data_IF_488352315391
#
_entry.id   IF_488352315391
#
_cell.length_a   1.000
_cell.length_b   1.000
_cell.length_c   1.000
_cell.angle_alpha   90.00
_cell.angle_beta   90.00
_cell.angle_gamma   90.00
#
_symmetry.space_group_name_H-M   'P 1'
#
loop_
_entity.id
_entity.type
_entity.pdbx_description
1 polymer ?
2 polymer ?
3 polymer ?
4 non-polymer ?
5 non-polymer ?
#
loop_
_entity_poly.entity_id
_entity_poly.type
_entity_poly.pdbx_seq_one_letter_code
_entity_poly.pdbx_strand_id
1 'polydeoxyribonucleotide' '(DC)(DT)(DG)(DG)(DG)(DG)(DT)(DC)(DC)(DT)' ?
2 'polydeoxyribonucleotide' '(DA)(DG)(DG)(DA)(DC)(DC)(DC)' ?
#
# COMPACT_ATOMS: atom_id res chain seq x y z
N UNK C 51 0.15 -6.93 26.82
CA UNK C 51 -1.29 -6.72 26.80
C UNK C 51 -1.81 -6.71 25.36
N UNK C 52 -3.11 -6.97 25.20
CA UNK C 52 -3.69 -7.20 23.89
C UNK C 52 -4.17 -5.89 23.28
N UNK C 53 -3.85 -5.70 22.00
CA UNK C 53 -4.16 -4.48 21.28
C UNK C 53 -5.44 -4.63 20.45
N UNK C 54 -5.91 -3.50 19.93
CA UNK C 54 -6.99 -3.45 18.94
C UNK C 54 -6.50 -2.65 17.75
N UNK C 55 -6.38 -3.29 16.60
CA UNK C 55 -5.77 -2.70 15.41
C UNK C 55 -6.79 -2.78 14.27
N UNK C 56 -6.82 -1.74 13.43
CA UNK C 56 -7.75 -1.69 12.30
C UNK C 56 -6.96 -1.42 11.02
N UNK C 57 -7.36 -2.11 9.95
CA UNK C 57 -6.74 -2.02 8.63
C UNK C 57 -7.79 -1.60 7.62
N UNK C 58 -7.47 -0.61 6.79
CA UNK C 58 -8.41 -0.07 5.81
C UNK C 58 -7.77 -0.16 4.44
N UNK C 59 -8.50 -0.77 3.50
CA UNK C 59 -8.11 -0.87 2.10
C UNK C 59 -9.24 -0.34 1.24
N UNK C 60 -8.91 0.59 0.35
CA UNK C 60 -9.94 1.22 -0.47
C UNK C 60 -10.32 0.35 -1.64
N UNK C 61 -11.59 0.43 -2.03
CA UNK C 61 -12.12 -0.38 -3.12
C UNK C 61 -11.67 0.19 -4.46
N UNK C 62 -11.07 -0.68 -5.29
CA UNK C 62 -10.57 -0.34 -6.63
C UNK C 62 -10.06 1.10 -6.68
N UNK C 63 -9.06 1.39 -5.85
CA UNK C 63 -8.76 2.77 -5.44
C UNK C 63 -8.69 3.72 -6.64
N UNK C 64 -7.75 3.46 -7.55
CA UNK C 64 -7.63 4.32 -8.74
C UNK C 64 -8.96 4.43 -9.47
N UNK C 65 -9.59 3.29 -9.73
CA UNK C 65 -10.84 3.28 -10.49
C UNK C 65 -11.93 4.07 -9.76
N UNK C 66 -11.96 3.95 -8.43
CA UNK C 66 -12.94 4.71 -7.66
C UNK C 66 -12.68 6.21 -7.76
N UNK C 67 -11.41 6.62 -7.70
CA UNK C 67 -11.06 8.02 -7.91
C UNK C 67 -11.56 8.50 -9.26
N UNK C 68 -11.30 7.72 -10.32
CA UNK C 68 -11.74 8.13 -11.64
C UNK C 68 -13.26 8.21 -11.74
N UNK C 69 -13.97 7.24 -11.15
CA UNK C 69 -15.42 7.24 -11.20
C UNK C 69 -16.01 8.43 -10.44
N UNK C 70 -15.31 8.92 -9.42
CA UNK C 70 -15.78 10.12 -8.74
C UNK C 70 -15.66 11.33 -9.66
N UNK C 71 -14.56 11.43 -10.41
CA UNK C 71 -14.34 12.58 -11.29
C UNK C 71 -15.33 12.59 -12.45
N UNK C 72 -15.45 11.45 -13.14
CA UNK C 72 -16.33 11.32 -14.31
C UNK C 72 -17.44 10.34 -13.97
N UNK C 73 -18.54 10.80 -13.40
CA UNK C 73 -19.61 9.86 -13.02
C UNK C 73 -20.20 9.09 -14.18
N UNK C 74 -19.95 9.52 -15.42
CA UNK C 74 -20.38 8.74 -16.58
C UNK C 74 -19.77 7.34 -16.59
N UNK C 75 -18.67 7.15 -15.87
CA UNK C 75 -18.00 5.86 -15.77
C UNK C 75 -18.55 5.01 -14.63
N UNK C 76 -19.58 5.47 -13.93
CA UNK C 76 -20.02 4.79 -12.71
C UNK C 76 -20.53 3.39 -12.99
N UNK C 77 -21.31 3.21 -14.05
CA UNK C 77 -21.97 1.93 -14.31
C UNK C 77 -21.41 1.20 -15.52
N UNK C 78 -20.39 1.72 -16.13
CA UNK C 78 -19.69 0.98 -17.17
C UNK C 78 -18.48 0.26 -16.57
N UNK C 79 -18.10 -0.89 -17.09
CA UNK C 79 -16.90 -1.56 -16.60
C UNK C 79 -15.67 -0.72 -16.90
N UNK C 80 -14.92 -0.40 -15.84
CA UNK C 80 -13.83 0.56 -15.92
C UNK C 80 -12.51 -0.10 -15.55
N UNK C 81 -11.51 0.13 -16.38
CA UNK C 81 -10.14 -0.31 -16.09
C UNK C 81 -9.21 0.90 -16.11
N UNK C 82 -8.26 0.91 -15.19
CA UNK C 82 -7.25 1.95 -15.11
C UNK C 82 -5.94 1.38 -15.65
N UNK C 83 -5.37 2.09 -16.62
CA UNK C 83 -4.29 1.56 -17.44
C UNK C 83 -3.06 2.43 -17.30
N UNK C 84 -1.91 1.79 -17.09
CA UNK C 84 -0.60 2.44 -17.15
C UNK C 84 0.24 1.63 -18.13
N UNK C 85 0.52 2.22 -19.29
CA UNK C 85 1.22 1.54 -20.39
C UNK C 85 0.41 0.31 -20.77
N UNK C 86 0.97 -0.90 -20.71
CA UNK C 86 0.28 -2.11 -21.15
C UNK C 86 -0.26 -2.91 -19.99
N UNK C 87 -0.59 -2.24 -18.88
CA UNK C 87 -1.04 -2.92 -17.67
C UNK C 87 -2.35 -2.30 -17.19
N UNK C 88 -3.39 -3.13 -17.05
CA UNK C 88 -4.63 -2.70 -16.41
C UNK C 88 -4.41 -2.82 -14.91
N UNK C 89 -3.97 -1.73 -14.28
CA UNK C 89 -3.44 -1.83 -12.92
C UNK C 89 -4.56 -2.12 -11.91
N UNK C 90 -5.78 -1.71 -12.20
CA UNK C 90 -6.94 -2.06 -11.39
C UNK C 90 -8.18 -1.84 -12.24
N UNK C 91 -9.33 -2.22 -11.70
CA UNK C 91 -10.58 -2.08 -12.42
C UNK C 91 -11.74 -2.13 -11.43
N UNK C 92 -12.78 -1.36 -11.72
CA UNK C 92 -13.94 -1.36 -10.84
C UNK C 92 -14.63 -2.72 -10.87
N UNK C 93 -15.60 -2.89 -9.96
CA UNK C 93 -16.13 -4.22 -9.72
C UNK C 93 -17.06 -4.69 -10.83
N UNK C 94 -17.72 -3.75 -11.52
CA UNK C 94 -18.44 -4.10 -12.73
C UNK C 94 -17.53 -4.85 -13.69
N UNK C 95 -16.31 -4.36 -13.90
CA UNK C 95 -15.37 -5.04 -14.77
C UNK C 95 -14.97 -6.39 -14.19
N UNK C 96 -14.79 -6.48 -12.87
CA UNK C 96 -14.39 -7.75 -12.27
C UNK C 96 -15.46 -8.80 -12.44
N UNK C 97 -16.74 -8.40 -12.55
CA UNK C 97 -17.79 -9.37 -12.86
C UNK C 97 -17.55 -10.00 -14.23
N UNK C 98 -17.18 -9.20 -15.22
CA UNK C 98 -16.95 -9.70 -16.57
C UNK C 98 -15.62 -10.44 -16.73
N UNK C 99 -14.93 -10.75 -15.64
CA UNK C 99 -13.70 -11.50 -15.72
C UNK C 99 -12.43 -10.68 -15.74
N UNK C 100 -12.52 -9.35 -15.76
CA UNK C 100 -11.32 -8.53 -15.65
C UNK C 100 -10.73 -8.69 -14.25
N UNK C 101 -9.40 -8.68 -14.17
CA UNK C 101 -8.70 -8.84 -12.91
C UNK C 101 -7.62 -7.78 -12.78
N UNK C 102 -7.22 -7.53 -11.54
CA UNK C 102 -6.19 -6.53 -11.26
C UNK C 102 -4.85 -6.96 -11.84
N UNK C 103 -4.20 -6.03 -12.54
CA UNK C 103 -2.87 -6.24 -13.13
C UNK C 103 -2.92 -7.23 -14.30
N UNK C 104 -3.98 -7.16 -15.10
CA UNK C 104 -4.03 -7.86 -16.37
C UNK C 104 -3.35 -7.06 -17.47
N UNK C 105 -2.92 -7.76 -18.51
CA UNK C 105 -2.54 -7.11 -19.75
C UNK C 105 -3.74 -6.37 -20.32
N UNK C 106 -3.46 -5.34 -21.12
CA UNK C 106 -4.56 -4.66 -21.81
C UNK C 106 -5.24 -5.62 -22.77
N UNK C 107 -4.47 -6.45 -23.48
CA UNK C 107 -5.08 -7.34 -24.44
C UNK C 107 -5.85 -8.46 -23.76
N UNK C 108 -5.35 -8.97 -22.63
CA UNK C 108 -6.11 -9.97 -21.88
C UNK C 108 -7.38 -9.37 -21.31
N UNK C 109 -7.32 -8.10 -20.89
CA UNK C 109 -8.49 -7.44 -20.32
C UNK C 109 -9.56 -7.20 -21.39
N UNK C 110 -9.16 -6.63 -22.54
CA UNK C 110 -10.11 -6.43 -23.63
C UNK C 110 -10.62 -7.76 -24.17
N UNK C 111 -9.80 -8.81 -24.12
CA UNK C 111 -10.24 -10.10 -24.65
C UNK C 111 -11.25 -10.74 -23.71
N UNK C 112 -11.05 -10.63 -22.40
CA UNK C 112 -12.04 -11.13 -21.47
C UNK C 112 -13.21 -10.16 -21.28
N UNK C 113 -13.09 -8.93 -21.77
CA UNK C 113 -14.19 -7.97 -21.76
C UNK C 113 -13.94 -6.92 -22.83
N UNK C 114 -14.53 -7.07 -24.01
CA UNK C 114 -14.26 -6.12 -25.10
C UNK C 114 -14.82 -4.73 -24.86
N UNK C 115 -15.97 -4.62 -24.19
CA UNK C 115 -16.61 -3.33 -23.93
C UNK C 115 -16.02 -2.59 -22.73
N UNK C 116 -14.80 -2.96 -22.31
CA UNK C 116 -14.17 -2.30 -21.19
C UNK C 116 -13.72 -0.89 -21.57
N UNK C 117 -13.98 0.06 -20.68
CA UNK C 117 -13.55 1.44 -20.84
C UNK C 117 -12.25 1.64 -20.09
N UNK C 118 -11.23 2.17 -20.77
CA UNK C 118 -9.91 2.34 -20.18
C UNK C 118 -9.62 3.81 -19.94
N UNK C 119 -9.06 4.11 -18.76
CA UNK C 119 -8.66 5.46 -18.40
C UNK C 119 -7.20 5.43 -17.95
N UNK C 120 -6.44 6.45 -18.33
CA UNK C 120 -5.01 6.47 -18.07
C UNK C 120 -4.73 6.82 -16.61
N UNK C 121 -3.89 6.03 -15.96
CA UNK C 121 -3.53 6.26 -14.58
C UNK C 121 -2.05 6.46 -14.36
N UNK C 122 -1.34 6.94 -15.38
CA UNK C 122 0.10 7.14 -15.26
C UNK C 122 0.44 8.35 -14.39
N UNK C 123 -0.49 9.28 -14.24
CA UNK C 123 -0.30 10.44 -13.36
C UNK C 123 -1.04 10.14 -12.07
N UNK C 124 -0.29 9.92 -11.00
CA UNK C 124 -0.86 9.53 -9.71
C UNK C 124 -1.22 10.72 -8.84
N UNK C 125 -1.32 11.92 -9.41
CA UNK C 125 -1.52 13.11 -8.58
C UNK C 125 -2.85 13.03 -7.81
N UNK C 126 -3.96 12.86 -8.52
CA UNK C 126 -5.26 12.82 -7.85
C UNK C 126 -5.33 11.67 -6.85
N UNK C 127 -4.82 10.50 -7.23
CA UNK C 127 -4.80 9.36 -6.32
C UNK C 127 -4.02 9.69 -5.05
N UNK C 128 -2.87 10.34 -5.20
CA UNK C 128 -2.03 10.70 -4.06
C UNK C 128 -2.74 11.68 -3.14
N UNK C 129 -3.33 12.73 -3.73
CA UNK C 129 -4.16 13.66 -2.95
C UNK C 129 -5.20 12.93 -2.13
N UNK C 130 -5.97 12.06 -2.77
CA UNK C 130 -7.01 11.33 -2.06
C UNK C 130 -6.43 10.47 -0.94
N UNK C 131 -5.36 9.74 -1.24
CA UNK C 131 -4.70 8.91 -0.24
C UNK C 131 -4.40 9.69 1.03
N UNK C 132 -3.80 10.87 0.86
CA UNK C 132 -3.48 11.66 2.05
C UNK C 132 -4.73 12.25 2.70
N UNK C 133 -5.79 12.51 1.93
CA UNK C 133 -7.03 12.93 2.57
C UNK C 133 -7.55 11.83 3.50
N UNK C 134 -7.48 10.58 3.06
CA UNK C 134 -7.93 9.47 3.91
C UNK C 134 -7.04 9.36 5.15
N UNK C 135 -5.72 9.41 4.95
CA UNK C 135 -4.82 9.29 6.10
C UNK C 135 -5.07 10.39 7.13
N UNK C 136 -5.16 11.65 6.68
CA UNK C 136 -5.44 12.73 7.60
C UNK C 136 -6.78 12.56 8.30
N UNK C 137 -7.77 12.04 7.57
CA UNK C 137 -9.07 11.77 8.20
C UNK C 137 -8.93 10.76 9.34
N UNK C 138 -8.23 9.66 9.07
CA UNK C 138 -8.05 8.65 10.11
C UNK C 138 -7.27 9.20 11.30
N UNK C 139 -6.32 10.10 11.04
CA UNK C 139 -5.52 10.64 12.12
C UNK C 139 -6.34 11.42 13.13
N UNK C 140 -7.55 11.86 12.75
CA UNK C 140 -8.43 12.52 13.72
C UNK C 140 -8.82 11.56 14.84
N UNK C 141 -9.08 10.30 14.50
CA UNK C 141 -9.48 9.33 15.50
C UNK C 141 -8.32 9.01 16.44
N UNK C 142 -7.20 8.55 15.88
CA UNK C 142 -6.00 8.31 16.66
C UNK C 142 -4.83 8.97 15.92
N UNK C 143 -3.97 9.72 16.63
CA UNK C 143 -2.88 10.41 15.94
C UNK C 143 -1.94 9.49 15.19
N UNK C 144 -1.81 8.24 15.60
CA UNK C 144 -0.80 7.32 15.08
C UNK C 144 -1.44 6.46 14.01
N UNK C 145 -1.23 6.82 12.74
CA UNK C 145 -1.76 6.08 11.60
C UNK C 145 -0.60 5.71 10.69
N UNK C 146 -0.53 4.44 10.31
CA UNK C 146 0.54 3.93 9.45
C UNK C 146 -0.01 3.70 8.05
N UNK C 147 0.71 4.16 7.04
CA UNK C 147 0.28 3.93 5.67
C UNK C 147 1.02 2.75 5.06
N UNK C 148 0.33 2.04 4.17
CA UNK C 148 0.92 0.94 3.41
C UNK C 148 0.52 1.16 1.95
N UNK C 149 1.41 1.79 1.18
CA UNK C 149 1.04 2.21 -0.14
C UNK C 149 -0.01 3.32 -0.07
N UNK C 150 -0.74 3.45 -1.17
CA UNK C 150 -1.64 4.60 -1.29
C UNK C 150 -2.99 4.36 -0.64
N UNK C 151 -3.48 3.12 -0.60
CA UNK C 151 -4.88 2.88 -0.25
C UNK C 151 -5.08 2.12 1.06
N UNK C 152 -4.02 1.84 1.80
CA UNK C 152 -4.14 1.06 3.03
C UNK C 152 -3.61 1.81 4.23
N UNK C 153 -4.32 1.70 5.36
CA UNK C 153 -3.94 2.39 6.58
C UNK C 153 -4.17 1.48 7.79
N UNK C 154 -3.27 1.56 8.76
CA UNK C 154 -3.39 0.90 10.05
C UNK C 154 -3.60 1.95 11.13
N UNK C 155 -4.57 1.71 12.02
CA UNK C 155 -4.77 2.58 13.18
C UNK C 155 -4.82 1.71 14.42
N UNK C 156 -4.06 2.11 15.44
CA UNK C 156 -4.04 1.40 16.72
C UNK C 156 -5.15 2.01 17.57
N UNK C 157 -6.24 1.28 17.72
CA UNK C 157 -7.44 1.77 18.39
C UNK C 157 -7.47 1.46 19.88
N UNK C 158 -6.41 0.86 20.42
CA UNK C 158 -6.44 0.34 21.80
C UNK C 158 -6.88 1.40 22.79
N UNK C 159 -6.14 2.52 22.83
CA UNK C 159 -6.43 3.60 23.78
C UNK C 159 -7.86 4.10 23.64
N UNK C 160 -8.29 4.34 22.41
CA UNK C 160 -9.66 4.77 22.14
C UNK C 160 -10.68 3.77 22.70
N UNK C 161 -10.47 2.48 22.43
CA UNK C 161 -11.40 1.45 22.90
C UNK C 161 -11.48 1.49 24.43
N UNK C 162 -10.33 1.58 25.09
CA UNK C 162 -10.32 1.66 26.56
C UNK C 162 -11.11 2.85 27.06
N UNK C 163 -10.94 4.02 26.43
CA UNK C 163 -11.69 5.19 26.85
C UNK C 163 -13.19 4.96 26.71
N UNK C 164 -13.62 4.43 25.55
CA UNK C 164 -15.04 4.15 25.34
C UNK C 164 -15.59 3.20 26.40
N UNK C 165 -14.83 2.16 26.75
CA UNK C 165 -15.30 1.25 27.79
C UNK C 165 -15.36 1.93 29.14
N UNK C 166 -14.37 2.77 29.46
CA UNK C 166 -14.39 3.48 30.73
C UNK C 166 -15.64 4.35 30.85
N UNK C 167 -16.10 4.91 29.73
CA UNK C 167 -17.32 5.73 29.78
C UNK C 167 -18.57 4.89 30.07
N UNK C 168 -18.52 3.60 29.76
CA UNK C 168 -19.72 2.76 29.81
C UNK C 168 -19.96 2.21 31.21
N UNK C 169 -21.24 2.04 31.55
CA UNK C 169 -21.67 1.45 32.81
C UNK C 169 -21.91 -0.05 32.63
N UNK C 170 -22.53 -0.68 33.63
CA UNK C 170 -22.74 -2.13 33.58
C UNK C 170 -23.90 -2.49 32.67
N UNK C 171 -24.91 -1.64 32.57
CA UNK C 171 -26.09 -1.98 31.78
C UNK C 171 -25.74 -2.08 30.29
N UNK C 172 -24.99 -1.10 29.77
CA UNK C 172 -24.70 -1.08 28.35
C UNK C 172 -23.63 -2.08 27.93
N UNK C 173 -22.87 -2.64 28.88
CA UNK C 173 -21.90 -3.67 28.51
C UNK C 173 -22.60 -4.88 27.92
N UNK C 174 -23.79 -5.21 28.41
CA UNK C 174 -24.59 -6.23 27.77
C UNK C 174 -25.10 -5.79 26.41
N UNK C 175 -25.19 -4.47 26.18
CA UNK C 175 -25.78 -3.96 24.95
C UNK C 175 -24.76 -3.80 23.82
N UNK C 176 -23.48 -4.06 24.07
CA UNK C 176 -22.47 -3.90 23.04
C UNK C 176 -22.72 -4.87 21.90
N UNK C 177 -22.60 -4.39 20.67
CA UNK C 177 -22.90 -5.18 19.49
C UNK C 177 -21.79 -5.01 18.45
N UNK C 178 -21.60 -6.03 17.64
CA UNK C 178 -20.63 -5.95 16.55
C UNK C 178 -21.15 -5.05 15.45
N UNK C 179 -20.24 -4.42 14.74
CA UNK C 179 -20.55 -3.69 13.51
C UNK C 179 -19.92 -4.43 12.34
N UNK C 180 -20.77 -4.90 11.43
CA UNK C 180 -20.28 -5.63 10.27
C UNK C 180 -20.14 -7.11 10.55
N UNK C 181 -19.22 -7.73 9.83
CA UNK C 181 -19.04 -9.18 9.88
C UNK C 181 -18.17 -9.59 11.05
N UNK C 182 -18.44 -10.80 11.54
CA UNK C 182 -17.55 -11.51 12.46
C UNK C 182 -16.97 -12.68 11.68
N UNK C 183 -15.65 -12.73 11.58
CA UNK C 183 -15.01 -13.77 10.78
C UNK C 183 -15.40 -15.15 11.30
N UNK C 184 -15.76 -16.04 10.37
CA UNK C 184 -16.09 -17.44 10.64
C UNK C 184 -17.38 -17.60 11.44
N UNK C 185 -18.22 -16.57 11.49
CA UNK C 185 -19.48 -16.60 12.25
C UNK C 185 -19.26 -17.03 13.69
N UNK C 186 -18.08 -16.75 14.21
CA UNK C 186 -17.77 -17.15 15.58
C UNK C 186 -18.74 -16.48 16.55
N UNK C 187 -19.15 -17.25 17.56
CA UNK C 187 -20.04 -16.73 18.59
C UNK C 187 -19.31 -15.72 19.46
N UNK C 188 -20.00 -14.63 19.77
CA UNK C 188 -19.46 -13.59 20.63
C UNK C 188 -19.79 -13.92 22.07
N UNK C 189 -18.78 -13.86 22.93
CA UNK C 189 -18.94 -14.05 24.36
C UNK C 189 -18.79 -12.69 25.03
N UNK C 190 -19.93 -12.06 25.35
CA UNK C 190 -19.90 -10.72 25.93
C UNK C 190 -19.14 -10.68 27.25
N UNK C 191 -18.96 -11.81 27.92
CA UNK C 191 -18.20 -11.85 29.15
C UNK C 191 -16.70 -11.87 28.89
N UNK C 192 -16.28 -12.27 27.69
CA UNK C 192 -14.88 -12.16 27.30
C UNK C 192 -14.54 -10.70 27.06
N UNK C 193 -13.55 -10.19 27.78
CA UNK C 193 -13.20 -8.78 27.63
C UNK C 193 -12.58 -8.52 26.26
N UNK C 194 -11.82 -9.47 25.72
CA UNK C 194 -11.21 -9.27 24.41
C UNK C 194 -12.27 -9.15 23.32
N UNK C 195 -13.31 -9.99 23.40
CA UNK C 195 -14.43 -9.85 22.47
C UNK C 195 -15.07 -8.47 22.58
N UNK C 196 -15.24 -7.98 23.81
CA UNK C 196 -15.85 -6.66 24.01
C UNK C 196 -15.01 -5.58 23.35
N UNK C 197 -13.71 -5.57 23.63
CA UNK C 197 -12.83 -4.54 23.08
C UNK C 197 -12.80 -4.61 21.56
N UNK C 198 -12.75 -5.82 21.00
CA UNK C 198 -12.73 -5.94 19.55
C UNK C 198 -14.05 -5.51 18.93
N UNK C 199 -15.17 -5.73 19.64
CA UNK C 199 -16.45 -5.25 19.13
C UNK C 199 -16.47 -3.72 19.11
N UNK C 200 -15.96 -3.09 20.17
CA UNK C 200 -15.81 -1.64 20.17
C UNK C 200 -14.96 -1.20 18.99
N UNK C 201 -13.87 -1.92 18.73
CA UNK C 201 -13.06 -1.62 17.57
C UNK C 201 -13.83 -1.73 16.26
N UNK C 202 -14.77 -2.69 16.19
CA UNK C 202 -15.60 -2.77 14.99
C UNK C 202 -16.50 -1.56 14.88
N UNK C 203 -17.02 -1.07 16.01
CA UNK C 203 -17.84 0.14 15.98
C UNK C 203 -17.04 1.33 15.48
N UNK C 204 -15.84 1.53 16.03
CA UNK C 204 -14.99 2.63 15.59
C UNK C 204 -14.66 2.48 14.12
N UNK C 205 -14.42 1.25 13.66
CA UNK C 205 -14.11 1.05 12.25
C UNK C 205 -15.27 1.45 11.36
N UNK C 206 -16.50 1.08 11.74
CA UNK C 206 -17.66 1.50 10.98
C UNK C 206 -17.77 3.03 10.97
N UNK C 207 -17.47 3.67 12.10
CA UNK C 207 -17.48 5.13 12.13
C UNK C 207 -16.45 5.70 11.15
N UNK C 208 -15.28 5.08 11.07
CA UNK C 208 -14.24 5.54 10.15
C UNK C 208 -14.70 5.41 8.71
N UNK C 209 -15.21 4.24 8.32
CA UNK C 209 -15.67 4.05 6.95
C UNK C 209 -16.78 5.03 6.61
N UNK C 210 -17.73 5.21 7.54
CA UNK C 210 -18.82 6.14 7.29
C UNK C 210 -18.31 7.57 7.12
N UNK C 211 -17.33 7.98 7.94
CA UNK C 211 -16.76 9.31 7.79
C UNK C 211 -16.04 9.45 6.45
N UNK C 212 -15.35 8.40 6.01
CA UNK C 212 -14.70 8.44 4.72
C UNK C 212 -15.71 8.63 3.60
N UNK C 213 -16.87 7.98 3.70
CA UNK C 213 -17.89 8.18 2.67
C UNK C 213 -18.50 9.58 2.75
N UNK C 214 -18.77 10.06 3.97
CA UNK C 214 -19.47 11.33 4.12
C UNK C 214 -18.59 12.52 3.77
N UNK C 215 -17.29 12.43 4.04
CA UNK C 215 -16.39 13.56 3.83
C UNK C 215 -15.51 13.43 2.59
N UNK C 216 -15.23 12.21 2.14
CA UNK C 216 -14.40 12.01 0.97
C UNK C 216 -15.09 11.24 -0.15
N UNK C 217 -16.31 10.75 0.06
CA UNK C 217 -16.97 9.98 -0.97
C UNK C 217 -16.29 8.67 -1.31
N UNK C 218 -15.45 8.15 -0.44
CA UNK C 218 -14.69 6.93 -0.70
C UNK C 218 -15.25 5.77 0.10
N UNK C 219 -15.22 4.58 -0.50
CA UNK C 219 -15.62 3.35 0.18
C UNK C 219 -14.43 2.40 0.23
N UNK C 220 -14.37 1.61 1.30
CA UNK C 220 -13.32 0.63 1.47
C UNK C 220 -13.71 -0.38 2.51
N UNK C 221 -12.86 -1.37 2.68
CA UNK C 221 -13.04 -2.42 3.65
C UNK C 221 -12.11 -2.23 4.83
N UNK C 222 -12.56 -2.65 6.01
CA UNK C 222 -11.79 -2.56 7.23
C UNK C 222 -11.74 -3.92 7.91
N UNK C 223 -10.67 -4.16 8.64
CA UNK C 223 -10.56 -5.36 9.46
C UNK C 223 -10.01 -4.99 10.83
N UNK C 224 -10.65 -5.54 11.86
CA UNK C 224 -10.28 -5.28 13.25
C UNK C 224 -9.76 -6.56 13.85
N UNK C 225 -8.54 -6.51 14.40
CA UNK C 225 -7.90 -7.68 14.98
C UNK C 225 -6.99 -7.25 16.13
N UNK C 226 -6.14 -8.15 16.58
CA UNK C 226 -5.25 -7.90 17.71
C UNK C 226 -3.83 -7.53 17.29
N UNK C 227 -3.52 -7.61 16.00
CA UNK C 227 -2.23 -7.16 15.48
C UNK C 227 -2.41 -6.80 14.01
N UNK C 228 -1.36 -6.21 13.43
CA UNK C 228 -1.46 -5.68 12.07
C UNK C 228 -1.63 -6.79 11.05
N UNK C 229 -0.89 -7.90 11.21
CA UNK C 229 -1.01 -9.02 10.28
C UNK C 229 -2.43 -9.52 10.21
N UNK C 230 -3.06 -9.77 11.36
CA UNK C 230 -4.40 -10.34 11.38
C UNK C 230 -5.44 -9.34 10.91
N UNK C 231 -5.27 -8.06 11.23
CA UNK C 231 -6.19 -7.04 10.72
C UNK C 231 -6.13 -6.98 9.20
N UNK C 232 -4.91 -6.93 8.64
CA UNK C 232 -4.76 -6.85 7.20
C UNK C 232 -5.27 -8.11 6.51
N UNK C 233 -5.11 -9.27 7.13
CA UNK C 233 -5.62 -10.50 6.52
C UNK C 233 -7.14 -10.56 6.61
N UNK C 234 -7.72 -10.08 7.70
CA UNK C 234 -9.15 -10.22 7.90
C UNK C 234 -9.95 -9.14 7.19
N UNK C 235 -9.30 -8.03 6.82
CA UNK C 235 -10.04 -6.93 6.20
C UNK C 235 -10.62 -7.33 4.85
N UNK C 236 -9.85 -8.07 4.05
CA UNK C 236 -10.27 -8.46 2.73
C UNK C 236 -11.18 -9.66 2.64
N UNK C 237 -11.69 -10.17 3.76
CA UNK C 237 -12.53 -11.36 3.73
C UNK C 237 -13.85 -11.08 3.03
N UNK C 238 -14.52 -9.98 3.40
CA UNK C 238 -15.77 -9.55 2.76
C UNK C 238 -15.50 -8.27 1.98
N UNK C 239 -15.57 -8.37 0.67
CA UNK C 239 -15.33 -7.24 -0.24
C UNK C 239 -16.47 -7.14 -1.24
N UNK C 240 -16.74 -5.92 -1.73
CA UNK C 240 -16.15 -4.64 -1.32
C UNK C 240 -17.02 -3.88 -0.35
N UNK C 241 -16.44 -2.88 0.31
CA UNK C 241 -17.19 -1.95 1.16
C UNK C 241 -17.92 -2.68 2.29
N UNK C 242 -17.22 -3.63 2.93
CA UNK C 242 -17.72 -4.33 4.10
C UNK C 242 -16.61 -4.35 5.14
N UNK C 243 -16.91 -4.87 6.33
CA UNK C 243 -15.86 -4.98 7.32
C UNK C 243 -16.05 -6.26 8.15
N UNK C 244 -14.93 -6.78 8.65
CA UNK C 244 -14.89 -8.05 9.36
C UNK C 244 -14.03 -7.90 10.62
N UNK C 245 -14.51 -8.47 11.72
CA UNK C 245 -13.75 -8.51 12.97
C UNK C 245 -13.33 -9.95 13.22
N UNK C 246 -12.13 -10.12 13.76
CA UNK C 246 -11.55 -11.43 14.04
C UNK C 246 -11.41 -11.59 15.55
N UNK C 247 -12.23 -12.45 16.13
CA UNK C 247 -12.07 -12.81 17.52
C UNK C 247 -10.96 -13.85 17.65
N UNK C 248 -10.24 -13.86 18.79
CA UNK C 248 -9.01 -14.66 18.88
C UNK C 248 -9.16 -16.13 18.52
N UNK C 249 -10.26 -16.77 18.94
CA UNK C 249 -10.42 -18.21 18.72
C UNK C 249 -10.33 -18.60 17.24
N UNK C 250 -10.62 -17.67 16.33
CA UNK C 250 -10.61 -17.99 14.91
C UNK C 250 -9.28 -17.69 14.22
N UNK C 251 -8.31 -17.14 14.94
CA UNK C 251 -7.05 -16.73 14.32
C UNK C 251 -6.45 -17.85 13.48
N UNK C 252 -6.18 -19.00 14.12
CA UNK C 252 -5.64 -20.16 13.40
C UNK C 252 -6.45 -20.46 12.15
N UNK C 253 -7.77 -20.48 12.26
CA UNK C 253 -8.61 -20.71 11.10
C UNK C 253 -8.24 -19.75 9.99
N UNK C 254 -8.27 -18.45 10.30
CA UNK C 254 -7.92 -17.43 9.32
C UNK C 254 -6.54 -17.67 8.74
N UNK C 255 -5.59 -18.11 9.56
CA UNK C 255 -4.23 -18.24 9.04
C UNK C 255 -4.12 -19.48 8.16
N UNK C 256 -4.95 -20.49 8.39
CA UNK C 256 -4.89 -21.68 7.56
C UNK C 256 -5.80 -21.62 6.36
N UNK C 257 -6.66 -20.60 6.30
CA UNK C 257 -7.46 -20.37 5.10
C UNK C 257 -6.60 -19.94 3.91
N UNK C 258 -5.38 -19.47 4.17
CA UNK C 258 -4.46 -19.13 3.09
C UNK C 258 -3.99 -20.39 2.38
N UNK C 259 -3.86 -20.31 1.06
CA UNK C 259 -3.46 -21.46 0.27
C UNK C 259 -1.97 -21.46 -0.08
N UNK C 260 -1.25 -20.39 0.20
CA UNK C 260 0.20 -20.42 0.04
C UNK C 260 0.83 -19.31 0.86
N UNK C 261 2.09 -19.51 1.24
CA UNK C 261 2.80 -18.61 2.13
C UNK C 261 3.02 -17.24 1.51
N UNK C 262 3.09 -17.16 0.17
CA UNK C 262 3.27 -15.86 -0.47
C UNK C 262 2.13 -14.91 -0.15
N UNK C 263 0.96 -15.47 0.21
CA UNK C 263 -0.19 -14.65 0.58
C UNK C 263 -0.01 -13.91 1.90
N UNK C 264 1.06 -14.21 2.64
CA UNK C 264 1.35 -13.53 3.90
C UNK C 264 2.15 -12.28 3.62
N UNK C 265 1.72 -11.13 4.14
CA UNK C 265 2.57 -9.93 4.08
C UNK C 265 3.88 -10.16 4.82
N UNK C 266 4.98 -9.88 4.13
CA UNK C 266 6.32 -10.16 4.63
C UNK C 266 7.02 -11.29 3.91
N UNK C 267 6.28 -12.13 3.21
CA UNK C 267 6.84 -13.19 2.39
C UNK C 267 6.55 -12.83 0.94
N UNK C 268 7.61 -12.44 0.21
CA UNK C 268 7.50 -12.00 -1.15
C UNK C 268 7.98 -13.06 -2.14
N UNK C 269 8.19 -12.61 -3.36
CA UNK C 269 8.55 -13.53 -4.44
C UNK C 269 9.82 -14.30 -4.13
N UNK C 270 10.90 -13.60 -3.75
CA UNK C 270 12.17 -14.27 -3.51
C UNK C 270 12.08 -15.24 -2.33
N UNK C 271 11.60 -14.74 -1.18
CA UNK C 271 11.44 -15.60 -0.01
C UNK C 271 10.55 -16.79 -0.31
N UNK C 272 9.42 -16.54 -0.98
CA UNK C 272 8.53 -17.63 -1.35
C UNK C 272 9.25 -18.66 -2.18
N UNK C 273 10.02 -18.22 -3.19
CA UNK C 273 10.75 -19.16 -4.03
C UNK C 273 11.72 -20.00 -3.20
N UNK C 274 12.46 -19.34 -2.30
CA UNK C 274 13.40 -20.10 -1.47
C UNK C 274 12.67 -21.14 -0.62
N UNK C 275 11.47 -20.81 -0.15
CA UNK C 275 10.72 -21.77 0.67
C UNK C 275 10.14 -22.90 -0.20
N UNK C 276 9.57 -22.53 -1.35
CA UNK C 276 9.11 -23.50 -2.33
C UNK C 276 10.18 -24.54 -2.63
N UNK C 277 11.43 -24.10 -2.78
CA UNK C 277 12.52 -25.04 -3.03
C UNK C 277 12.81 -25.94 -1.83
N UNK C 278 12.23 -25.67 -0.67
CA UNK C 278 12.46 -26.46 0.53
C UNK C 278 11.29 -27.38 0.87
N UNK C 279 10.35 -27.57 -0.05
CA UNK C 279 9.18 -28.36 0.26
C UNK C 279 8.20 -27.68 1.18
N UNK C 280 8.27 -26.35 1.30
CA UNK C 280 7.35 -25.56 2.11
C UNK C 280 6.32 -24.94 1.18
N UNK C 281 5.10 -25.46 1.21
CA UNK C 281 4.04 -24.95 0.37
C UNK C 281 2.81 -24.48 1.12
N UNK C 282 2.69 -24.79 2.41
CA UNK C 282 1.52 -24.42 3.17
C UNK C 282 1.93 -23.63 4.40
N UNK C 283 0.96 -22.94 4.98
CA UNK C 283 1.20 -22.24 6.24
C UNK C 283 1.67 -23.24 7.30
N UNK C 284 1.13 -24.45 7.27
CA UNK C 284 1.54 -25.46 8.25
C UNK C 284 2.95 -25.97 7.97
N UNK C 285 3.32 -26.10 6.70
CA UNK C 285 4.69 -26.47 6.37
C UNK C 285 5.69 -25.51 6.97
N UNK C 286 5.36 -24.21 6.96
CA UNK C 286 6.25 -23.21 7.54
C UNK C 286 6.18 -23.22 9.06
N UNK C 287 4.96 -23.38 9.61
CA UNK C 287 4.82 -23.48 11.06
C UNK C 287 5.62 -24.64 11.62
N UNK C 288 5.56 -25.78 10.94
CA UNK C 288 6.16 -27.01 11.46
C UNK C 288 7.59 -27.23 10.98
N UNK C 289 8.13 -26.35 10.15
CA UNK C 289 9.50 -26.51 9.68
C UNK C 289 10.49 -26.25 10.82
N UNK C 290 11.67 -26.84 10.67
CA UNK C 290 12.68 -26.74 11.72
C UNK C 290 13.22 -25.32 11.79
N UNK C 291 13.28 -24.71 12.98
CA UNK C 291 13.85 -23.36 13.08
C UNK C 291 15.29 -23.27 12.58
N UNK C 292 16.15 -24.22 12.95
CA UNK C 292 17.57 -24.12 12.62
C UNK C 292 17.78 -24.12 11.11
N UNK C 293 17.25 -25.15 10.43
CA UNK C 293 17.39 -25.22 8.97
C UNK C 293 16.87 -23.94 8.32
N UNK C 294 15.76 -23.42 8.85
CA UNK C 294 15.17 -22.22 8.26
C UNK C 294 16.09 -21.02 8.39
N UNK C 295 16.66 -20.81 9.59
CA UNK C 295 17.63 -19.74 9.75
C UNK C 295 18.81 -19.91 8.82
N UNK C 296 19.35 -21.13 8.74
CA UNK C 296 20.51 -21.38 7.90
C UNK C 296 20.21 -21.05 6.44
N UNK C 297 18.97 -21.23 6.01
CA UNK C 297 18.65 -20.93 4.61
C UNK C 297 18.33 -19.46 4.39
N UNK C 298 17.64 -18.82 5.32
CA UNK C 298 17.08 -17.49 5.11
C UNK C 298 17.69 -16.41 6.01
N UNK C 299 18.62 -16.76 6.88
CA UNK C 299 19.09 -15.82 7.88
C UNK C 299 18.23 -15.84 9.13
N UNK C 300 18.81 -15.28 10.20
CA UNK C 300 18.16 -15.36 11.50
C UNK C 300 16.88 -14.53 11.51
N UNK C 301 17.01 -13.22 11.26
CA UNK C 301 15.86 -12.32 11.37
C UNK C 301 14.71 -12.75 10.48
N UNK C 302 15.00 -12.94 9.19
CA UNK C 302 13.95 -13.30 8.24
C UNK C 302 13.22 -14.56 8.70
N UNK C 303 13.98 -15.59 9.07
CA UNK C 303 13.38 -16.86 9.48
C UNK C 303 12.49 -16.68 10.70
N UNK C 304 13.04 -16.10 11.77
CA UNK C 304 12.23 -15.94 12.99
C UNK C 304 10.97 -15.15 12.72
N UNK C 305 11.10 -14.04 11.99
CA UNK C 305 9.94 -13.19 11.74
C UNK C 305 8.87 -13.93 10.93
N UNK C 306 9.26 -14.56 9.82
CA UNK C 306 8.25 -15.16 8.95
C UNK C 306 7.64 -16.39 9.60
N UNK C 307 8.41 -17.11 10.43
CA UNK C 307 7.80 -18.23 11.14
C UNK C 307 6.83 -17.74 12.20
N UNK C 308 7.15 -16.62 12.87
CA UNK C 308 6.17 -16.00 13.76
C UNK C 308 4.93 -15.59 12.99
N UNK C 309 5.10 -15.12 11.75
CA UNK C 309 3.96 -14.73 10.92
C UNK C 309 3.09 -15.92 10.56
N UNK C 310 3.72 -17.07 10.27
CA UNK C 310 2.96 -18.27 9.93
C UNK C 310 2.04 -18.70 11.06
N UNK C 311 2.26 -18.22 12.27
CA UNK C 311 1.38 -18.52 13.39
C UNK C 311 0.37 -17.40 13.63
N UNK C 312 0.40 -16.34 12.83
CA UNK C 312 -0.48 -15.21 13.04
C UNK C 312 -0.01 -14.25 14.12
N UNK C 313 1.29 -14.22 14.40
CA UNK C 313 1.84 -13.39 15.47
C UNK C 313 2.54 -12.18 14.88
N UNK C 314 2.24 -11.00 15.44
CA UNK C 314 2.82 -9.75 14.95
C UNK C 314 3.01 -8.84 16.16
N UNK C 315 4.25 -8.75 16.64
CA UNK C 315 4.57 -7.84 17.74
C UNK C 315 4.90 -6.43 17.26
N UNK C 316 4.97 -6.22 15.94
CA UNK C 316 5.33 -4.90 15.42
C UNK C 316 4.25 -3.88 15.76
N UNK C 317 4.63 -2.67 16.14
CA UNK C 317 3.64 -1.64 16.47
C UNK C 317 3.22 -0.86 15.24
N UNK C 318 2.18 -0.05 15.43
CA UNK C 318 1.70 0.83 14.37
C UNK C 318 2.56 2.08 14.39
N UNK C 319 3.40 2.23 13.38
CA UNK C 319 4.30 3.38 13.27
C UNK C 319 3.54 4.56 12.66
N UNK C 320 3.86 5.76 13.12
CA UNK C 320 3.31 6.96 12.51
C UNK C 320 4.05 7.23 11.20
N UNK C 321 3.31 7.25 10.10
CA UNK C 321 3.94 7.43 8.79
C UNK C 321 4.37 8.88 8.59
N UNK C 322 3.49 9.83 8.91
CA UNK C 322 3.80 11.22 8.77
C UNK C 322 3.99 11.64 7.33
N UNK C 323 4.79 12.67 7.11
CA UNK C 323 5.03 13.15 5.75
C UNK C 323 5.93 12.19 5.00
N UNK C 324 5.89 12.24 3.66
CA UNK C 324 6.67 11.28 2.86
C UNK C 324 8.16 11.36 3.15
N UNK C 325 8.80 10.20 3.17
CA UNK C 325 10.25 10.15 3.24
C UNK C 325 10.92 10.47 1.91
N UNK C 326 10.17 10.47 0.80
CA UNK C 326 10.75 10.68 -0.51
C UNK C 326 9.65 10.99 -1.50
N UNK C 327 10.02 11.70 -2.56
CA UNK C 327 9.19 11.97 -3.72
C UNK C 327 9.92 11.39 -4.94
N UNK C 328 9.16 10.90 -5.92
CA UNK C 328 9.80 10.32 -7.09
C UNK C 328 8.84 10.31 -8.26
N UNK C 329 9.42 10.26 -9.47
CA UNK C 329 8.66 10.11 -10.70
C UNK C 329 9.37 9.11 -11.59
N UNK C 330 8.59 8.35 -12.35
CA UNK C 330 9.10 7.33 -13.24
C UNK C 330 8.58 7.56 -14.65
N UNK C 331 9.35 7.10 -15.64
CA UNK C 331 8.88 7.02 -17.01
C UNK C 331 9.39 5.74 -17.62
N UNK C 332 8.47 4.91 -18.10
CA UNK C 332 8.78 3.71 -18.86
C UNK C 332 8.52 3.98 -20.34
N UNK C 333 9.15 3.16 -21.17
CA UNK C 333 9.04 3.31 -22.62
C UNK C 333 9.66 2.09 -23.28
N UNK C 334 9.45 1.98 -24.60
CA UNK C 334 10.02 0.89 -25.36
C UNK C 334 11.52 1.10 -25.58
N UNK C 335 11.94 2.34 -25.77
CA UNK C 335 13.33 2.62 -26.10
C UNK C 335 13.68 4.06 -25.76
N UNK C 336 14.92 4.26 -25.31
CA UNK C 336 15.53 5.59 -25.19
C UNK C 336 17.01 5.44 -25.43
N UNK C 337 17.50 5.97 -26.56
CA UNK C 337 18.92 5.88 -26.88
C UNK C 337 19.55 7.22 -27.24
N UNK C 338 18.76 8.24 -27.59
CA UNK C 338 19.31 9.57 -27.79
C UNK C 338 19.48 10.26 -26.44
N UNK C 339 20.69 10.76 -26.18
CA UNK C 339 20.96 11.34 -24.88
C UNK C 339 20.11 12.58 -24.64
N UNK C 340 19.83 13.37 -25.70
CA UNK C 340 19.00 14.55 -25.53
C UNK C 340 17.56 14.14 -25.27
N UNK C 341 17.14 12.99 -25.79
CA UNK C 341 15.88 12.41 -25.35
C UNK C 341 15.88 12.18 -23.84
N UNK C 342 16.93 11.54 -23.34
CA UNK C 342 17.03 11.31 -21.90
C UNK C 342 16.99 12.62 -21.13
N UNK C 343 17.68 13.65 -21.63
CA UNK C 343 17.67 14.95 -20.96
C UNK C 343 16.29 15.57 -21.00
N UNK C 344 15.50 15.28 -22.04
CA UNK C 344 14.14 15.80 -22.11
C UNK C 344 13.24 15.08 -21.12
N UNK C 345 13.35 13.76 -21.06
CA UNK C 345 12.59 12.99 -20.07
C UNK C 345 12.90 13.46 -18.66
N UNK C 346 14.19 13.56 -18.34
CA UNK C 346 14.63 14.00 -17.02
C UNK C 346 14.14 15.41 -16.74
N UNK C 347 14.12 16.27 -17.77
CA UNK C 347 13.55 17.60 -17.59
C UNK C 347 12.08 17.51 -17.21
N UNK C 348 11.33 16.66 -17.91
CA UNK C 348 9.90 16.52 -17.65
C UNK C 348 9.64 16.04 -16.22
N UNK C 349 10.28 14.93 -15.84
CA UNK C 349 10.17 14.44 -14.48
C UNK C 349 10.52 15.53 -13.48
N UNK C 350 11.62 16.23 -13.75
CA UNK C 350 12.13 17.22 -12.81
C UNK C 350 11.12 18.33 -12.57
N UNK C 351 10.43 18.78 -13.63
CA UNK C 351 9.47 19.86 -13.46
C UNK C 351 8.41 19.50 -12.42
N UNK C 352 7.69 18.40 -12.65
CA UNK C 352 6.65 17.99 -11.73
C UNK C 352 7.21 17.78 -10.33
N UNK C 353 8.35 17.10 -10.22
CA UNK C 353 8.96 16.91 -8.90
C UNK C 353 9.22 18.25 -8.22
N UNK C 354 9.68 19.25 -8.97
CA UNK C 354 9.92 20.57 -8.39
C UNK C 354 8.64 21.18 -7.86
N UNK C 355 7.55 21.09 -8.62
CA UNK C 355 6.30 21.63 -8.12
C UNK C 355 5.87 20.95 -6.82
N UNK C 356 5.98 19.62 -6.77
CA UNK C 356 5.54 18.89 -5.58
C UNK C 356 6.40 19.25 -4.37
N UNK C 357 7.73 19.31 -4.57
CA UNK C 357 8.62 19.72 -3.49
C UNK C 357 8.25 21.11 -2.98
N UNK C 358 8.03 22.04 -3.91
CA UNK C 358 7.56 23.37 -3.52
C UNK C 358 6.30 23.28 -2.67
N UNK C 359 5.38 22.40 -3.04
CA UNK C 359 4.12 22.30 -2.31
C UNK C 359 4.31 21.81 -0.88
N UNK C 360 5.18 20.81 -0.68
CA UNK C 360 5.34 20.25 0.66
C UNK C 360 5.82 21.29 1.66
N UNK C 361 6.68 22.22 1.23
CA UNK C 361 7.33 23.12 2.16
C UNK C 361 8.53 22.53 2.87
N UNK C 362 8.96 21.34 2.49
CA UNK C 362 10.19 20.73 2.97
C UNK C 362 11.20 20.67 1.84
N UNK C 363 12.46 20.49 2.20
CA UNK C 363 13.54 20.57 1.24
C UNK C 363 14.29 19.24 1.16
N UNK C 364 14.45 18.68 -0.04
CA UNK C 364 15.29 17.47 -0.18
C UNK C 364 16.77 17.84 -0.13
N UNK C 365 17.55 16.96 0.49
CA UNK C 365 18.99 17.16 0.56
C UNK C 365 19.76 16.07 -0.18
N UNK C 366 19.10 15.38 -1.11
CA UNK C 366 19.74 14.33 -1.89
C UNK C 366 18.89 14.07 -3.12
N UNK C 367 19.55 13.82 -4.25
CA UNK C 367 18.86 13.49 -5.49
C UNK C 367 19.40 12.18 -6.02
N UNK C 368 18.52 11.38 -6.62
CA UNK C 368 18.87 10.09 -7.19
C UNK C 368 18.39 10.01 -8.63
N UNK C 369 19.07 9.20 -9.43
CA UNK C 369 18.68 8.89 -10.79
C UNK C 369 18.77 7.38 -10.96
N UNK C 370 17.71 6.78 -11.50
CA UNK C 370 17.59 5.34 -11.66
C UNK C 370 17.31 5.03 -13.12
N UNK C 371 17.94 3.98 -13.64
CA UNK C 371 17.72 3.52 -15.01
C UNK C 371 17.62 2.00 -15.03
N UNK C 372 17.03 1.49 -16.11
CA UNK C 372 16.94 0.07 -16.42
C UNK C 372 17.51 -0.14 -17.81
N UNK C 373 18.37 -1.13 -17.98
CA UNK C 373 19.02 -1.40 -19.24
C UNK C 373 18.33 -2.54 -19.97
N UNK C 374 18.17 -2.38 -21.27
CA UNK C 374 17.51 -3.40 -22.09
C UNK C 374 18.44 -4.57 -22.37
N UNK C 381 18.85 -5.80 -12.30
CA UNK C 381 18.59 -5.25 -13.61
C UNK C 381 18.29 -3.76 -13.58
N UNK C 382 18.33 -3.18 -12.39
CA UNK C 382 18.09 -1.77 -12.18
C UNK C 382 19.30 -1.14 -11.50
N UNK C 383 19.64 0.09 -11.87
CA UNK C 383 20.82 0.74 -11.31
C UNK C 383 20.53 2.22 -11.03
N UNK C 384 21.30 2.80 -10.11
CA UNK C 384 21.06 4.15 -9.66
C UNK C 384 22.37 4.84 -9.28
N UNK C 385 22.38 6.17 -9.43
CA UNK C 385 23.43 7.01 -8.88
C UNK C 385 22.78 8.18 -8.17
N UNK C 386 23.28 8.52 -6.99
CA UNK C 386 22.74 9.65 -6.24
C UNK C 386 23.86 10.57 -5.83
N UNK C 387 23.47 11.76 -5.35
CA UNK C 387 24.43 12.72 -4.84
C UNK C 387 23.66 13.76 -4.03
N UNK C 388 24.32 14.43 -3.08
CA UNK C 388 23.64 15.50 -2.34
C UNK C 388 23.32 16.66 -3.26
N UNK C 389 22.31 17.43 -2.85
CA UNK C 389 21.86 18.60 -3.61
C UNK C 389 22.61 19.81 -3.08
N UNK C 390 23.32 20.56 -3.92
CA UNK C 390 24.07 21.73 -3.44
C UNK C 390 23.21 22.66 -2.60
N UNK C 391 23.83 23.23 -1.56
CA UNK C 391 23.07 23.95 -0.54
C UNK C 391 22.40 25.19 -1.10
N UNK C 392 23.07 25.92 -1.99
CA UNK C 392 22.47 27.13 -2.53
C UNK C 392 21.27 26.81 -3.43
N UNK C 393 21.30 25.66 -4.12
CA UNK C 393 20.12 25.21 -4.84
C UNK C 393 18.98 24.91 -3.87
N UNK C 394 19.30 24.21 -2.76
CA UNK C 394 18.28 23.91 -1.76
C UNK C 394 17.63 25.20 -1.28
N UNK C 395 18.45 26.21 -0.94
CA UNK C 395 17.90 27.48 -0.48
C UNK C 395 17.06 28.14 -1.56
N UNK C 396 17.49 28.06 -2.82
CA UNK C 396 16.73 28.70 -3.89
C UNK C 396 15.38 28.03 -4.12
N UNK C 397 15.27 26.75 -3.79
CA UNK C 397 14.02 26.01 -3.93
C UNK C 397 12.87 26.71 -3.22
N UNK C 402 14.09 31.71 -9.03
CA UNK C 402 15.37 31.20 -9.50
C UNK C 402 15.18 30.03 -10.46
N UNK C 403 16.08 29.92 -11.44
CA UNK C 403 16.02 28.84 -12.43
C UNK C 403 16.77 27.62 -11.88
N UNK C 404 16.16 27.00 -10.86
CA UNK C 404 16.74 25.82 -10.23
C UNK C 404 16.82 24.66 -11.21
N UNK C 405 15.97 24.69 -12.23
CA UNK C 405 15.93 23.67 -13.28
C UNK C 405 17.32 23.38 -13.80
N UNK C 406 17.90 24.32 -14.55
CA UNK C 406 19.18 24.10 -15.23
C UNK C 406 20.26 23.48 -14.35
N UNK C 407 20.53 23.95 -13.13
CA UNK C 407 21.49 23.22 -12.27
C UNK C 407 21.04 21.80 -12.00
N UNK C 408 19.77 21.57 -11.68
CA UNK C 408 19.35 20.20 -11.44
C UNK C 408 19.56 19.32 -12.67
N UNK C 409 19.25 19.84 -13.86
CA UNK C 409 19.46 19.08 -15.09
C UNK C 409 20.93 18.75 -15.27
N UNK C 410 21.82 19.72 -14.99
CA UNK C 410 23.25 19.45 -15.13
C UNK C 410 23.68 18.33 -14.20
N UNK C 411 23.27 18.39 -12.93
CA UNK C 411 23.64 17.36 -11.97
C UNK C 411 23.16 15.99 -12.43
N UNK C 412 21.86 15.87 -12.68
CA UNK C 412 21.29 14.57 -13.05
C UNK C 412 21.90 14.06 -14.35
N UNK C 413 22.30 14.97 -15.24
CA UNK C 413 22.94 14.52 -16.48
C UNK C 413 24.33 13.97 -16.21
N UNK C 414 25.09 14.62 -15.32
CA UNK C 414 26.38 14.06 -14.92
C UNK C 414 26.21 12.66 -14.34
N UNK C 415 25.21 12.47 -13.48
CA UNK C 415 24.93 11.13 -12.97
C UNK C 415 24.61 10.17 -14.11
N UNK C 416 23.76 10.60 -15.04
CA UNK C 416 23.40 9.78 -16.19
C UNK C 416 24.65 9.30 -16.93
N UNK C 417 25.55 10.21 -17.26
CA UNK C 417 26.76 9.83 -17.99
C UNK C 417 27.67 8.94 -17.14
N UNK C 418 27.68 9.12 -15.82
CA UNK C 418 28.38 8.17 -14.96
C UNK C 418 27.81 6.77 -15.16
N UNK C 419 26.49 6.65 -15.27
CA UNK C 419 25.89 5.32 -15.38
C UNK C 419 26.15 4.69 -16.75
N UNK C 420 25.99 5.46 -17.82
CA UNK C 420 25.97 4.92 -19.16
C UNK C 420 26.93 5.72 -20.04
N UNK C 421 27.60 5.01 -20.95
CA UNK C 421 28.59 5.61 -21.84
C UNK C 421 27.90 5.99 -23.15
N UNK C 422 27.94 7.29 -23.47
CA UNK C 422 27.31 7.78 -24.68
C UNK C 422 28.08 7.34 -25.92
N UNK C 423 29.38 7.08 -25.77
CA UNK C 423 30.18 6.65 -26.91
C UNK C 423 29.71 5.29 -27.44
N UNK C 424 29.24 4.43 -26.56
CA UNK C 424 28.70 3.17 -27.05
C UNK C 424 27.18 3.25 -27.09
N UNK C 425 26.55 2.73 -28.16
CA UNK C 425 25.09 2.71 -28.21
C UNK C 425 24.50 1.98 -27.02
N UNK C 426 23.35 2.48 -26.56
CA UNK C 426 22.69 1.95 -25.37
C UNK C 426 21.19 1.90 -25.61
N UNK C 427 20.49 1.20 -24.73
CA UNK C 427 19.04 1.05 -24.82
C UNK C 427 18.47 1.04 -23.41
N UNK C 428 17.79 2.11 -23.03
CA UNK C 428 17.24 2.28 -21.70
C UNK C 428 15.73 2.12 -21.75
N UNK C 429 15.18 1.41 -20.76
CA UNK C 429 13.75 1.13 -20.71
C UNK C 429 13.02 1.84 -19.59
N UNK C 430 13.73 2.61 -18.76
CA UNK C 430 13.11 3.30 -17.63
C UNK C 430 14.01 4.41 -17.15
N UNK C 431 13.46 5.61 -16.96
CA UNK C 431 14.17 6.72 -16.35
C UNK C 431 13.34 7.25 -15.18
N UNK C 432 13.91 7.21 -13.98
CA UNK C 432 13.24 7.63 -12.76
C UNK C 432 14.12 8.60 -12.00
N UNK C 433 13.47 9.52 -11.28
CA UNK C 433 14.17 10.54 -10.48
C UNK C 433 13.53 10.58 -9.11
N UNK C 434 14.37 10.67 -8.08
CA UNK C 434 13.90 10.67 -6.69
C UNK C 434 14.54 11.82 -5.91
N UNK C 435 13.71 12.65 -5.31
CA UNK C 435 14.12 13.61 -4.30
C UNK C 435 13.85 13.00 -2.93
N UNK C 436 14.90 12.76 -2.15
CA UNK C 436 14.72 12.16 -0.84
C UNK C 436 15.55 12.95 0.17
N UNK C 437 15.74 12.35 1.35
CA UNK C 437 16.51 12.96 2.44
C UNK C 437 15.91 14.32 2.82
N UNK C 438 14.59 14.34 2.96
CA UNK C 438 13.86 15.58 3.19
C UNK C 438 14.03 16.08 4.61
N UNK C 439 14.00 17.40 4.77
CA UNK C 439 14.11 18.03 6.08
C UNK C 439 13.19 19.23 6.18
X LIG D 1 -4.47 -2.20 -1.72
X LIG E 1 -9.35 -3.83 -4.17
X LIG E 1 -8.32 -3.50 -3.11
X LIG E 1 -9.26 -5.25 -4.67
X LIG E 1 -10.74 -3.38 -3.83
X LIG E 1 -7.61 -2.01 -5.46
X LIG E 1 -7.61 -1.29 -6.78
X LIG E 1 -7.63 -1.17 -4.21
X LIG E 1 -8.94 -2.92 -5.44
X LIG E 1 -4.98 -2.63 -4.29
X LIG E 1 -3.96 -3.74 -4.29
X LIG E 1 -5.65 -2.29 -2.98
X LIG E 1 -6.20 -3.07 -5.48
X LIG E 1 -4.19 -1.30 -4.77
X LIG E 1 -4.73 0.00 -4.55
X LIG E 1 -4.29 0.87 -5.73
X LIG E 1 -2.88 0.83 -5.83
X LIG E 1 -4.83 0.32 -7.03
X LIG E 1 -6.05 0.96 -7.42
X LIG E 1 -3.73 0.60 -8.04
X LIG E 1 -2.47 0.81 -7.21
X LIG E 1 -1.57 -0.30 -7.42
X LIG E 1 -0.58 -0.21 -8.42
X LIG E 1 0.26 -1.24 -8.64
X LIG E 1 0.16 -2.36 -7.89
X LIG E 1 -0.80 -2.47 -6.90
X LIG E 1 -1.67 -1.41 -6.68
X LIG E 1 -0.49 0.82 -9.11
X LIG E 1 1.02 -3.40 -8.11
X LIG F 1 -7.66 -1.43 -2.36
#
# INVERSE_FOLDING_TARGET
MEKLGVEPEEEGGGDDDEEDAEAWAMELADVGAAASSQGVHDQVLPTPNASSRVIVHVDLDCFYAQVEMISNPELKDKPLGVQQKYLVVTCNYEARKLGVKKLMNVRDAKEKCPQLVLVNGEDLTRYREMSYKVTELLEEFSPVVERLGFDENFVDLTEMVEKRLQQLQSDELSAVTVSGHVYNNQSINLLDVLHIRLLVGSQIAAEMREAMYNQLGLTGCAGVASNKLLAKLVSGVFKPNQQTVLLPESCQHLIHSLNHIKEIPGIGYKTAKCLEALGINSVRDLQTFSPKILEKELGISVAQRIQKLSFGEDNSPVILSGPPQSFSEEDSFKKCSSEVEAKNKIEELLASLLNRVCQDGRKPHTVRLIIRRYSSEKHYGRESRQCPIPSHVIQKLGTGNYDVMTPMVDILMKLFRNMVNVKMPFHLTLLSVCFCNLKALNTAK
MN MN
0KX PG O1G O2G O3G PB O1B O2B O3B PA O1A O2A N3A O5' C5' C4' O4' C3' O3' C2' C1' N1 C2 N3 C4 C5 C6 O2 N4
MN MN
#
